data_IF_852973571357
#
_entry.id   IF_852973571357
#
_cell.length_a   1.000
_cell.length_b   1.000
_cell.length_c   1.000
_cell.angle_alpha   90.00
_cell.angle_beta   90.00
_cell.angle_gamma   90.00
#
_symmetry.space_group_name_H-M   'P 1'
#
loop_
_entity.id
_entity.type
_entity.pdbx_description
1 polymer ?
#
# COMPACT_ATOMS: atom_id res chain seq x y z
N UNK A 1 -7.05 19.11 9.89
CA UNK A 1 -6.33 18.01 9.16
C UNK A 1 -7.30 17.07 8.73
N UNK A 2 -7.56 16.28 8.06
CA UNK A 2 -8.45 14.76 7.80
C UNK A 2 -7.49 14.08 7.40
N UNK A 3 -7.76 12.89 8.58
CA UNK A 3 -7.52 11.55 7.30
C UNK A 3 -8.63 10.42 6.63
N UNK A 4 -8.29 10.00 5.87
CA UNK A 4 -9.46 8.97 4.74
C UNK A 4 -8.62 7.31 5.15
N UNK A 5 -9.30 6.28 4.98
CA UNK A 5 -9.34 5.37 4.67
C UNK A 5 -9.58 4.89 3.54
N UNK A 6 -8.88 4.63 2.68
CA UNK A 6 -9.49 3.94 1.51
C UNK A 6 -8.45 2.23 0.63
N UNK A 7 -7.89 1.84 2.05
CA UNK A 7 -6.92 0.59 2.13
C UNK A 7 -5.55 1.02 1.26
N UNK A 8 -5.39 0.12 0.44
CA UNK A 8 -3.91 0.27 -0.67
C UNK A 8 -4.16 1.47 -1.31
N UNK A 9 -5.36 2.30 -1.73
CA UNK A 9 -5.30 3.65 -2.44
C UNK A 9 -5.85 4.72 -1.76
N UNK A 10 -5.56 4.68 -0.29
CA UNK A 10 -5.59 5.93 0.62
C UNK A 10 -5.10 7.10 0.27
N UNK A 11 -3.84 7.01 -0.26
CA UNK A 11 -2.80 8.37 -0.75
C UNK A 11 -3.64 8.42 -2.40
N UNK A 12 -3.66 7.91 -2.96
CA UNK A 12 -4.57 8.80 -4.12
C UNK A 12 -5.82 9.17 -4.22
N UNK A 13 -7.08 8.31 -3.32
CA UNK A 13 -8.06 8.38 -2.96
C UNK A 13 -7.62 10.44 -2.51
N UNK A 14 -6.53 10.52 -1.48
CA UNK A 14 -6.23 11.88 -1.00
C UNK A 14 -6.48 12.81 -2.14
N UNK A 15 -5.46 12.59 -3.20
CA UNK A 15 -5.41 13.27 -4.25
C UNK A 15 -6.60 13.65 -5.39
N UNK A 16 -7.46 12.58 -5.24
CA UNK A 16 -8.67 12.60 -5.72
C UNK A 16 -9.79 13.21 -5.03
N UNK A 17 -9.83 13.27 -3.87
CA UNK A 17 -10.66 14.11 -2.90
C UNK A 17 -10.13 15.67 -3.02
N UNK A 18 -8.77 16.03 -2.80
CA UNK A 18 -8.45 17.54 -2.99
C UNK A 18 -8.72 18.04 -4.19
N UNK A 19 -8.43 17.23 -5.71
CA UNK A 19 -8.35 17.79 -6.90
C UNK A 19 -10.08 17.55 -7.19
N UNK A 20 -11.13 16.76 -6.66
CA UNK A 20 -12.25 17.19 -6.36
C UNK A 20 -13.18 18.47 -5.75
N UNK A 21 -12.48 18.83 -4.53
CA UNK A 21 -13.06 19.88 -3.78
C UNK A 21 -12.28 21.34 -4.68
N UNK A 22 -10.96 21.32 -5.31
CA UNK A 22 -10.84 22.52 -5.95
C UNK A 22 -11.41 22.65 -7.10
N UNK A 23 -12.07 21.47 -7.65
CA UNK A 23 -12.67 21.16 -9.09
C UNK A 23 -14.28 21.93 -8.40
N UNK A 24 -14.30 21.94 -7.94
CA UNK A 24 -15.96 22.27 -6.82
C UNK A 24 -16.13 23.65 -6.70
N UNK A 25 -14.84 24.42 -6.83
CA UNK A 25 -14.86 25.49 -6.13
C UNK A 25 -14.81 25.81 -4.67
N UNK A 26 -14.75 24.84 -3.94
CA UNK A 26 -14.76 24.45 -2.15
C UNK A 26 -13.40 25.03 -1.82
N UNK A 27 -12.16 24.85 -2.49
CA UNK A 27 -10.90 26.17 -1.98
C UNK A 27 -10.21 25.99 -3.03
N UNK A 28 -8.87 27.14 -3.23
CA UNK A 28 -8.40 26.95 -4.11
C UNK A 28 -7.13 25.73 -4.41
N UNK A 29 -6.49 25.59 -3.19
CA UNK A 29 -5.23 25.49 -3.24
C UNK A 29 -5.77 24.21 -2.29
N UNK A 30 -4.66 22.46 -2.17
CA UNK A 30 -5.01 21.72 -0.96
C UNK A 30 -3.68 20.77 -0.91
N UNK A 31 -3.69 20.00 -0.29
CA UNK A 31 -2.06 19.49 -0.14
C UNK A 31 -2.90 17.79 -0.27
N UNK A 32 -2.46 16.77 -0.76
CA UNK A 32 -3.22 15.74 -0.20
C UNK A 32 -1.31 15.14 -0.18
N UNK A 33 -1.49 13.93 1.22
CA UNK A 33 -0.72 12.84 1.20
C UNK A 33 -1.28 11.61 1.51
N UNK A 34 -0.06 10.71 1.49
CA UNK A 34 -0.19 9.16 2.32
C UNK A 34 0.83 8.71 2.89
N UNK A 35 0.41 8.32 4.15
CA UNK A 35 1.78 8.11 5.23
C UNK A 35 1.33 6.61 5.53
N UNK A 36 2.35 5.76 5.75
CA UNK A 36 2.34 4.31 6.56
C UNK A 36 3.72 3.73 7.53
N UNK A 37 3.32 3.29 8.33
CA UNK A 37 4.46 2.66 9.57
C UNK A 37 3.97 1.47 9.66
N UNK A 38 3.88 0.80 8.33
CA UNK A 38 3.93 -1.20 9.20
C UNK A 38 4.79 -1.64 9.72
N UNK A 39 6.10 -0.82 10.11
CA UNK A 39 6.71 -1.37 11.39
C UNK A 39 6.35 -0.91 12.90
N UNK A 40 5.26 -0.20 13.01
CA UNK A 40 4.89 0.46 14.40
C UNK A 40 3.62 0.16 14.51
N UNK A 41 2.66 -0.14 13.18
CA UNK A 41 1.40 -0.90 13.99
C UNK A 41 0.92 -2.23 13.55
N UNK A 42 1.33 -2.05 12.18
CA UNK A 42 1.71 -3.98 11.87
C UNK A 42 0.32 -4.21 11.35
N UNK A 43 -0.13 -5.62 10.52
CA UNK A 43 -1.40 -5.36 10.31
C UNK A 43 -2.28 -6.63 11.15
N UNK A 44 -2.95 -6.42 12.10
CA UNK A 44 -3.41 -6.99 13.00
C UNK A 44 -5.21 -6.55 13.32
N UNK A 45 -6.31 -7.45 13.25
CA UNK A 45 -7.35 -7.37 13.49
C UNK A 45 -7.37 -7.49 15.61
N UNK A 46 -8.13 -6.19 15.82
CA UNK A 46 -8.13 -6.06 16.91
C UNK A 46 -9.76 -6.41 17.35
N UNK A 47 -10.34 -6.89 18.76
CA UNK A 47 -11.43 -7.46 19.15
C UNK A 47 -11.88 -9.13 18.56
N UNK A 48 -13.58 -8.88 18.64
CA UNK A 48 -14.00 -9.89 17.98
C UNK A 48 -14.57 -9.67 17.08
N UNK A 49 -14.80 -10.85 15.83
CA UNK A 49 -15.65 -10.53 14.80
C UNK A 49 -17.38 -11.18 15.19
N UNK A 50 -17.92 -10.15 14.50
CA UNK A 50 -19.10 -9.91 14.45
C UNK A 50 -19.95 -11.30 14.09
N UNK A 51 -20.48 -12.12 14.97
CA UNK A 51 -20.69 -13.88 13.91
C UNK A 51 -21.68 -13.83 12.21
N UNK A 52 -22.37 -13.17 13.10
CA UNK A 52 -23.23 -12.34 11.24
C UNK A 52 -22.45 -12.08 9.95
N UNK A 53 -21.27 -12.36 10.40
CA UNK A 53 -20.30 -12.20 9.02
C UNK A 53 -20.13 -13.33 8.35
N UNK A 54 -20.42 -14.61 9.20
CA UNK A 54 -20.29 -15.65 8.55
C UNK A 54 -21.54 -16.64 8.13
N UNK A 55 -22.65 -15.39 7.71
CA UNK A 55 -23.79 -15.65 7.18
C UNK A 55 -23.45 -15.28 5.82
N UNK A 56 -23.11 -14.28 5.59
CA UNK A 56 -22.71 -13.02 4.84
C UNK A 56 -22.12 -13.54 3.52
N UNK A 57 -21.84 -14.49 2.73
CA UNK A 57 -20.49 -14.67 1.27
C UNK A 57 -19.94 -13.53 1.36
N UNK A 58 -20.59 -12.50 0.83
CA UNK A 58 -19.07 -11.10 0.65
C UNK A 58 -18.60 -10.47 2.15
N UNK A 59 -19.66 -10.66 2.87
CA UNK A 59 -19.05 -10.29 4.43
C UNK A 59 -17.44 -11.10 3.96
N UNK A 60 -17.76 -12.22 4.57
CA UNK A 60 -16.74 -13.12 4.95
C UNK A 60 -15.74 -13.07 3.65
N UNK A 61 -15.80 -12.73 2.69
CA UNK A 61 -14.69 -12.91 1.84
C UNK A 61 -13.96 -11.70 1.88
N UNK A 62 -14.39 -10.37 3.10
CA UNK A 62 -13.57 -9.77 3.28
C UNK A 62 -12.69 -9.86 4.32
N UNK A 63 -12.53 -11.17 4.87
CA UNK A 63 -11.42 -11.91 6.17
C UNK A 63 -10.32 -12.67 5.53
N UNK A 64 -10.72 -12.68 3.78
CA UNK A 64 -9.45 -13.76 3.36
C UNK A 64 -8.47 -12.76 2.72
N UNK A 65 -7.15 -13.46 3.88
CA UNK A 65 -5.67 -12.77 3.58
C UNK A 65 -5.47 -12.28 1.59
N UNK A 66 -4.72 -11.54 1.81
CA UNK A 66 -4.45 -10.48 0.62
C UNK A 66 -3.91 -11.51 -0.29
N UNK A 67 -2.39 -12.57 0.26
CA UNK A 67 -1.85 -13.74 -0.08
C UNK A 67 -3.17 -14.57 -0.82
N UNK A 68 -3.97 -14.99 0.20
CA UNK A 68 -4.98 -15.52 -0.83
C UNK A 68 -5.74 -15.43 -2.03
N UNK A 69 -6.33 -14.07 -1.97
CA UNK A 69 -7.13 -13.42 -2.56
C UNK A 69 -5.77 -13.45 -4.03
N UNK A 70 -4.32 -13.25 -3.50
CA UNK A 70 -3.23 -13.41 -4.89
C UNK A 70 -3.55 -14.94 -5.56
N UNK A 71 -3.45 -15.84 -4.98
CA UNK A 71 -3.66 -17.05 -5.19
C UNK A 71 -5.07 -17.75 -6.32
N UNK A 72 -5.83 -17.18 -5.87
CA UNK A 72 -6.84 -17.53 -6.19
C UNK A 72 -7.53 -16.87 -7.42
N UNK A 73 -6.35 -15.24 -7.62
CA UNK A 73 -6.30 -14.69 -9.05
C UNK A 73 -5.39 -15.72 -10.10
N UNK A 74 -4.36 -16.21 -9.46
CA UNK A 74 -3.25 -16.63 -10.15
C UNK A 74 -3.44 -18.32 -10.27
N UNK A 75 -4.57 -19.08 -9.54
CA UNK A 75 -5.20 -20.02 -10.16
C UNK A 75 -6.14 -19.57 -11.26
N UNK A 76 -7.09 -18.99 -10.76
CA UNK A 76 -8.49 -18.67 -11.66
C UNK A 76 -8.06 -18.38 -13.59
N UNK A 77 -6.58 -17.69 -13.51
CA UNK A 77 -6.10 -17.11 -14.81
C UNK A 77 -5.10 -17.94 -15.35
N UNK A 78 -4.95 -18.95 -14.55
CA UNK A 78 -3.80 -20.08 -15.01
C UNK A 78 -2.53 -18.89 -14.89
N UNK A 79 -1.93 -17.97 -13.75
CA UNK A 79 -0.60 -17.69 -13.75
C UNK A 79 0.13 -18.35 -13.35
N UNK A 80 1.18 -18.58 -13.72
CA UNK A 80 2.13 -19.65 -13.38
C UNK A 80 3.36 -19.10 -12.51
N UNK A 81 4.09 -19.76 -11.53
CA UNK A 81 5.17 -20.00 -10.69
C UNK A 81 5.93 -18.93 -11.62
N UNK A 82 6.56 -19.21 -12.73
CA UNK A 82 8.08 -18.20 -13.88
C UNK A 82 7.28 -17.19 -13.79
N UNK A 83 5.78 -16.60 -14.37
CA UNK A 83 5.56 -15.69 -14.95
C UNK A 83 5.27 -14.37 -13.70
N UNK A 84 4.94 -15.14 -12.38
CA UNK A 84 5.11 -14.37 -11.33
C UNK A 84 6.77 -13.92 -10.85
N UNK A 85 7.48 -14.98 -10.97
CA UNK A 85 9.07 -14.28 -10.81
C UNK A 85 10.07 -13.63 -11.54
N UNK A 86 9.42 -14.06 -12.96
CA UNK A 86 9.56 -12.92 -14.15
C UNK A 86 9.45 -11.74 -13.78
N UNK A 87 8.25 -10.92 -13.24
CA UNK A 87 7.89 -9.51 -12.98
C UNK A 87 8.17 -9.74 -11.92
N UNK A 88 8.83 -10.35 -10.77
CA UNK A 88 9.41 -9.14 -9.54
C UNK A 88 11.01 -9.40 -10.04
N UNK A 89 11.92 -10.28 -10.78
CA UNK A 89 13.11 -10.05 -11.37
C UNK A 89 12.85 -8.33 -12.25
N UNK A 90 12.27 -8.59 -12.74
CA UNK A 90 12.26 -7.19 -14.11
C UNK A 90 12.27 -6.40 -12.92
N UNK A 91 11.61 -6.11 -12.25
CA UNK A 91 10.94 -4.87 -10.87
C UNK A 91 12.12 -4.07 -10.51
N UNK A 92 12.77 -5.67 -9.71
CA UNK A 92 13.88 -5.00 -9.12
C UNK A 92 14.73 -5.11 -10.24
N UNK A 93 15.13 -5.15 -11.25
CA UNK A 93 15.86 -5.29 -12.00
C UNK A 93 16.33 -3.46 -12.68
N UNK A 94 14.87 -2.91 -12.91
CA UNK A 94 14.80 -1.68 -13.32
C UNK A 94 14.42 -0.63 -11.99
N UNK A 95 14.16 -1.46 -10.90
CA UNK A 95 14.82 -0.25 -9.70
C UNK A 95 16.16 -0.05 -9.10
N UNK A 96 17.14 -1.32 -9.39
CA UNK A 96 18.24 -0.77 -9.13
C UNK A 96 19.14 -0.05 -10.17
N UNK A 97 18.31 -0.48 -11.47
CA UNK A 97 18.95 0.60 -12.87
C UNK A 97 18.55 2.23 -12.41
N UNK A 98 17.62 2.58 -12.22
CA UNK A 98 16.92 3.94 -11.92
C UNK A 98 17.27 4.20 -10.46
N UNK A 99 17.88 3.91 -9.57
CA UNK A 99 18.75 3.98 -8.26
C UNK A 99 20.40 4.04 -9.04
N UNK A 100 20.50 3.17 -9.59
CA UNK A 100 22.07 3.67 -10.19
C UNK A 100 22.18 5.16 -11.15
N UNK A 101 21.03 5.05 -11.85
CA UNK A 101 21.06 6.03 -12.78
C UNK A 101 20.44 7.61 -12.16
N UNK A 102 20.27 7.97 -11.23
CA UNK A 102 19.74 8.70 -10.15
C UNK A 102 18.43 9.11 -10.48
N UNK A 103 17.49 8.08 -11.18
CA UNK A 103 16.00 8.68 -11.33
C UNK A 103 15.32 9.24 -10.31
N UNK A 104 15.52 8.56 -9.29
CA UNK A 104 14.81 9.12 -8.26
C UNK A 104 15.23 10.05 -7.10
N UNK A 105 16.53 11.17 -7.50
CA UNK A 105 17.05 11.99 -6.84
C UNK A 105 15.77 13.46 -6.92
N UNK A 106 15.40 13.61 -7.91
CA UNK A 106 14.47 14.49 -7.73
C UNK A 106 12.93 14.20 -6.97
N UNK A 107 12.28 12.87 -6.91
CA UNK A 107 11.34 13.15 -6.06
C UNK A 107 11.14 12.47 -4.76
N UNK A 108 12.45 11.62 -4.05
CA UNK A 108 12.68 11.56 -2.76
C UNK A 108 13.37 12.44 -2.27
N UNK A 109 13.13 13.22 -0.99
CA UNK A 109 13.05 14.06 -0.23
C UNK A 109 14.13 13.33 0.85
N UNK A 110 15.28 13.11 1.42
CA UNK A 110 15.95 12.65 2.69
C UNK A 110 15.46 13.14 3.49
N UNK A 111 15.28 11.98 4.28
CA UNK A 111 14.63 12.19 5.58
C UNK A 111 16.16 11.64 7.15
N UNK A 112 16.33 12.60 7.97
CA UNK A 112 17.00 12.24 8.99
C UNK A 112 16.53 11.67 10.37
N UNK A 113 17.06 10.32 10.23
CA UNK A 113 16.94 9.34 11.31
C UNK A 113 17.77 8.96 12.08
N UNK A 114 17.35 8.54 13.07
CA UNK A 114 17.92 7.30 14.37
C UNK A 114 17.53 5.92 13.71
N UNK A 115 19.03 5.51 13.16
CA UNK A 115 19.22 3.46 12.97
C UNK A 115 19.58 2.71 14.05
N UNK A 116 19.15 1.97 15.13
CA UNK A 116 19.32 1.22 15.86
C UNK A 116 20.43 0.23 15.28
N UNK A 117 21.35 -0.02 15.85
CA UNK A 117 22.16 -1.41 15.00
C UNK A 117 21.60 -2.24 15.84
N UNK A 118 21.16 -3.62 14.88
CA UNK A 118 20.96 -4.26 15.04
C UNK A 118 21.36 -5.47 15.93
N UNK A 119 22.90 -5.60 15.82
CA UNK A 119 23.44 -6.15 16.53
C UNK A 119 23.79 -5.96 17.73
N UNK A 120 24.05 -4.62 17.93
CA UNK A 120 24.52 -3.82 19.21
C UNK A 120 23.58 -3.66 19.87
N UNK A 121 22.13 -3.28 19.11
CA UNK A 121 21.27 -2.46 20.18
C UNK A 121 21.50 -1.32 20.30
N UNK A 122 22.61 -0.34 20.18
CA UNK A 122 22.85 0.89 20.40
C UNK A 122 22.13 1.78 19.25
#
# INVERSE_FOLDING_TARGET
>A
LHTLNRQCSSGLQAIASVGAAIKSGQYEIGLACGVESMSGAGLKWEGSMNPKIFLNPQAKACLLPMGITSENVAAQYNISREEQDKIAVESHRRAAAAIKSGRFKDEIVPVTVKIKDPKTGQ
#
